data_IF_016093433359
#
_entry.id   IF_016093433359
#
_cell.length_a   1.000
_cell.length_b   1.000
_cell.length_c   1.000
_cell.angle_alpha   90.00
_cell.angle_beta   90.00
_cell.angle_gamma   90.00
#
_symmetry.space_group_name_H-M   'P 1'
#
loop_
_entity.id
_entity.type
_entity.pdbx_description
1 polymer ?
#
# COMPACT_ATOMS: atom_id res chain seq x y z
N UNK A 1 -19.98 -11.94 7.97
CA UNK A 1 -20.83 -11.24 7.11
C UNK A 1 -20.92 -11.10 5.79
N UNK A 2 -21.36 -10.04 5.36
CA UNK A 2 -21.69 -10.12 3.27
C UNK A 2 -20.47 -10.02 3.10
N UNK A 3 -19.36 -9.02 3.32
CA UNK A 3 -18.19 -8.59 3.26
C UNK A 3 -17.39 -9.91 3.12
N UNK A 4 -16.79 -10.42 4.16
CA UNK A 4 -16.31 -11.78 3.92
C UNK A 4 -16.33 -12.49 3.49
N UNK A 5 -17.64 -13.00 3.50
CA UNK A 5 -18.39 -13.78 2.58
C UNK A 5 -18.16 -14.32 0.99
N UNK A 6 -18.01 -12.67 0.47
CA UNK A 6 -18.11 -12.52 -0.45
C UNK A 6 -16.82 -12.60 -1.06
N UNK A 7 -15.50 -11.81 -0.05
CA UNK A 7 -14.21 -11.95 -0.21
C UNK A 7 -13.37 -13.22 0.52
N UNK A 8 -13.95 -14.01 0.38
CA UNK A 8 -13.66 -15.80 0.28
C UNK A 8 -13.48 -16.06 -0.91
N UNK A 9 -14.71 -15.98 -1.75
CA UNK A 9 -14.72 -16.16 -2.87
C UNK A 9 -13.85 -16.28 -4.28
N UNK A 10 -13.27 -14.95 -3.73
CA UNK A 10 -12.61 -14.52 -5.21
C UNK A 10 -11.27 -15.47 -4.91
N UNK A 11 -10.60 -15.03 -6.17
CA UNK A 11 -9.27 -15.90 -6.59
C UNK A 11 -8.11 -15.00 -6.53
N UNK A 12 -7.02 -15.47 -5.94
CA UNK A 12 -5.76 -14.99 -5.74
C UNK A 12 -5.15 -14.25 -6.58
N UNK A 13 -4.89 -13.20 -6.73
CA UNK A 13 -4.56 -12.35 -7.58
C UNK A 13 -2.80 -11.77 -8.01
N UNK A 14 -2.16 -13.50 -8.10
CA UNK A 14 -0.58 -13.27 -8.28
C UNK A 14 -0.57 -13.20 -9.61
N UNK A 15 -1.43 -13.53 -10.38
CA UNK A 15 -1.31 -12.81 -11.51
C UNK A 15 -2.77 -12.43 -12.42
N UNK A 16 -2.39 -10.64 -12.58
CA UNK A 16 -3.31 -9.80 -13.01
C UNK A 16 -3.01 -9.08 -13.96
N UNK A 17 -3.71 -9.27 -15.02
CA UNK A 17 -3.65 -8.17 -16.37
C UNK A 17 -3.85 -6.81 -16.43
N UNK A 18 -4.97 -6.05 -15.14
CA UNK A 18 -4.50 -4.99 -15.08
C UNK A 18 -3.90 -4.47 -14.34
N UNK A 19 -2.94 -4.99 -13.19
CA UNK A 19 -1.87 -4.57 -12.57
C UNK A 19 -0.28 -5.17 -13.06
N UNK A 20 -0.37 -6.21 -14.10
CA UNK A 20 0.86 -6.34 -14.82
C UNK A 20 1.46 -5.38 -16.28
N UNK A 21 0.42 -5.02 -17.06
CA UNK A 21 0.19 -4.67 -18.03
C UNK A 21 -0.04 -2.82 -18.13
N UNK A 22 -1.01 -2.60 -17.53
CA UNK A 22 -1.64 -1.55 -17.16
C UNK A 22 -0.88 -0.84 -16.06
N UNK A 23 -0.78 -1.13 -15.12
CA UNK A 23 0.15 -0.81 -13.69
C UNK A 23 1.27 -1.04 -13.74
N UNK A 24 1.91 -2.25 -14.34
CA UNK A 24 3.53 -2.42 -14.57
C UNK A 24 3.70 -2.92 -13.42
N UNK A 25 3.30 -3.78 -12.47
CA UNK A 25 3.49 -4.20 -11.86
C UNK A 25 4.13 -5.80 -11.40
N UNK A 26 5.16 -6.43 -11.68
CA UNK A 26 5.69 -7.63 -12.07
C UNK A 26 4.98 -8.69 -11.19
N UNK A 27 4.80 -9.75 -11.80
CA UNK A 27 3.90 -10.77 -11.47
C UNK A 27 5.04 -11.66 -10.17
N UNK A 28 6.31 -10.70 -10.21
CA UNK A 28 7.23 -11.89 -8.49
C UNK A 28 6.70 -10.99 -7.46
N UNK A 29 6.35 -10.04 -8.11
CA UNK A 29 5.96 -8.96 -6.56
C UNK A 29 4.71 -9.95 -6.10
N UNK A 30 3.98 -9.28 -6.96
CA UNK A 30 2.25 -10.31 -6.40
C UNK A 30 2.45 -11.52 -5.94
N UNK A 31 3.19 -12.65 -6.45
CA UNK A 31 3.37 -13.79 -5.74
C UNK A 31 4.47 -13.55 -4.77
N UNK A 32 5.12 -13.04 -4.37
CA UNK A 32 5.97 -12.86 -3.61
C UNK A 32 5.37 -13.21 -1.96
N UNK A 33 6.18 -13.92 -0.79
CA UNK A 33 5.89 -13.85 0.58
C UNK A 33 5.09 -12.88 0.61
N UNK A 34 5.38 -11.60 0.99
CA UNK A 34 4.64 -10.40 1.03
C UNK A 34 3.81 -10.10 0.57
N UNK A 35 3.26 -10.12 -0.13
CA UNK A 35 1.99 -9.96 -0.85
C UNK A 35 0.59 -10.81 -1.67
N UNK A 36 1.25 -11.86 -1.80
CA UNK A 36 0.47 -13.47 -2.01
C UNK A 36 -0.64 -13.14 -0.76
N UNK A 37 -1.76 -13.25 -1.73
CA UNK A 37 -2.75 -13.13 -1.43
C UNK A 37 -3.47 -11.78 -0.81
N UNK A 38 -2.85 -10.83 -0.63
CA UNK A 38 -3.11 -9.27 -0.46
C UNK A 38 -3.93 -8.49 -1.82
N UNK A 39 -3.50 -9.29 -2.90
CA UNK A 39 -4.74 -8.86 -3.86
C UNK A 39 -5.50 -9.83 -4.71
N UNK A 40 -6.69 -9.91 -4.47
CA UNK A 40 -7.61 -10.85 -5.04
C UNK A 40 -8.02 -10.49 -6.70
N UNK A 41 -9.05 -11.27 -7.39
CA UNK A 41 -9.07 -11.07 -8.03
C UNK A 41 -11.18 -11.85 -8.05
N UNK A 42 -11.98 -10.99 -8.24
CA UNK A 42 -13.16 -11.38 -8.70
C UNK A 42 -13.90 -11.38 -9.75
N UNK A 43 -15.06 -11.22 -9.31
CA UNK A 43 -15.93 -12.58 -11.21
C UNK A 43 -15.70 -11.56 -11.72
N UNK A 44 -15.50 -10.29 -11.69
CA UNK A 44 -15.11 -9.29 -13.23
C UNK A 44 -13.96 -8.79 -13.81
N UNK A 45 -13.13 -9.87 -13.00
CA UNK A 45 -11.70 -9.47 -13.22
C UNK A 45 -11.15 -8.33 -12.51
N UNK A 46 -11.50 -7.82 -11.69
CA UNK A 46 -11.15 -6.45 -11.06
C UNK A 46 -10.15 -7.08 -10.08
N UNK A 47 -9.21 -5.91 -9.81
CA UNK A 47 -8.35 -6.38 -8.73
C UNK A 47 -8.55 -5.69 -7.39
N UNK A 48 -8.72 -7.00 -6.55
CA UNK A 48 -9.45 -6.57 -5.24
C UNK A 48 -8.67 -6.37 -3.94
N UNK A 49 -8.38 -5.14 -3.18
CA UNK A 49 -7.45 -5.23 -2.26
C UNK A 49 -8.45 -5.37 -0.80
N UNK A 50 -8.03 -6.02 0.15
CA UNK A 50 -8.58 -6.38 1.37
C UNK A 50 -8.25 -4.76 2.40
N UNK A 51 -9.00 -4.63 3.13
CA UNK A 51 -9.14 -3.44 4.33
C UNK A 51 -9.38 -4.68 5.80
N UNK A 52 -8.42 -3.61 6.66
CA UNK A 52 -8.64 -4.60 7.62
C UNK A 52 -8.93 -3.60 8.86
N UNK A 53 -9.04 -4.00 10.00
CA UNK A 53 -9.33 -2.85 11.12
C UNK A 53 -9.12 -3.89 12.42
N UNK A 54 -9.26 -3.14 13.58
CA UNK A 54 -8.89 -3.86 14.83
C UNK A 54 -9.94 -5.31 14.98
N UNK A 55 -11.04 -5.46 14.26
CA UNK A 55 -11.67 -6.66 14.41
C UNK A 55 -11.93 -7.51 13.00
N UNK A 56 -10.62 -7.17 12.26
CA UNK A 56 -10.34 -8.36 10.85
C UNK A 56 -10.72 -7.55 9.69
N UNK A 57 -10.85 -8.22 8.49
CA UNK A 57 -11.35 -8.13 7.32
C UNK A 57 -12.96 -7.07 7.63
N UNK A 58 -12.48 -5.99 7.01
CA UNK A 58 -14.12 -4.97 7.19
C UNK A 58 -14.83 -4.18 5.81
N UNK A 59 -13.48 -4.18 4.93
CA UNK A 59 -13.89 -4.15 3.58
C UNK A 59 -12.76 -4.10 2.37
N UNK A 60 -13.06 -4.17 1.01
CA UNK A 60 -11.95 -4.45 0.08
C UNK A 60 -12.18 -2.70 -1.10
N UNK A 61 -11.26 -2.65 -1.58
CA UNK A 61 -10.99 -1.62 -2.72
C UNK A 61 -11.37 -2.35 -3.86
N UNK A 62 -11.75 -2.21 -5.03
CA UNK A 62 -12.12 -2.62 -5.89
C UNK A 62 -11.38 -1.53 -7.52
N UNK A 63 -10.55 -2.13 -8.26
CA UNK A 63 -9.65 -1.92 -9.18
C UNK A 63 -9.76 -2.04 -10.72
N UNK A 64 -10.04 -1.48 -11.63
CA UNK A 64 -9.56 -2.29 -12.86
C UNK A 64 -9.87 -0.54 -13.87
N UNK A 65 -9.08 -1.08 -15.11
CA UNK A 65 -9.09 -0.02 -16.29
C UNK A 65 -10.27 0.89 -16.33
N UNK A 66 -9.94 2.19 -15.54
CA UNK A 66 -11.11 3.37 -15.98
C UNK A 66 -12.44 3.04 -14.75
N UNK A 67 -11.69 1.85 -13.85
CA UNK A 67 -13.16 1.66 -12.87
C UNK A 67 -12.53 2.12 -11.11
N UNK A 68 -12.68 2.51 -10.35
CA UNK A 68 -12.61 2.50 -9.52
C UNK A 68 -13.94 2.25 -7.85
N UNK A 69 -14.00 0.85 -7.04
CA UNK A 69 -14.88 1.02 -6.19
C UNK A 69 -14.59 0.49 -4.77
N UNK A 70 -15.97 0.45 -3.99
CA UNK A 70 -15.51 -0.11 -2.80
C UNK A 70 -16.49 -1.72 -2.01
N UNK A 71 -16.16 -2.45 -1.37
CA UNK A 71 -17.12 -3.27 -0.94
C UNK A 71 -18.87 -2.50 -0.57
N UNK A 72 -20.04 -2.83 -1.33
CA UNK A 72 -20.66 -2.31 -0.56
C UNK A 72 -21.13 -2.90 0.62
N UNK A 73 -21.65 -2.31 1.47
CA UNK A 73 -21.56 -2.19 3.34
C UNK A 73 -20.50 -2.73 3.72
N UNK A 74 -19.01 -2.46 3.55
CA UNK A 74 -17.82 -2.14 3.55
C UNK A 74 -17.47 -1.22 4.86
N UNK A 75 -16.69 -1.00 4.92
CA UNK A 75 -15.40 0.18 6.16
C UNK A 75 -14.50 0.01 5.31
N UNK A 76 -13.69 1.54 5.11
CA UNK A 76 -12.64 1.62 5.49
C UNK A 76 -11.70 1.56 6.24
N UNK A 77 -10.65 0.50 6.25
CA UNK A 77 -9.69 -0.06 6.77
C UNK A 77 -8.28 0.26 6.72
N UNK A 78 -7.49 -0.47 7.12
CA UNK A 78 -6.01 -0.29 6.55
C UNK A 78 -5.93 -1.49 5.24
N UNK A 79 -5.18 -1.55 3.92
CA UNK A 79 -4.28 -2.57 3.63
C UNK A 79 -3.54 -2.80 3.91
N UNK A 80 -2.49 -3.89 3.85
CA UNK A 80 -1.75 -4.35 4.60
C UNK A 80 -0.97 -5.40 3.64
N UNK A 81 0.36 -5.23 3.35
CA UNK A 81 1.24 -7.17 3.47
C UNK A 81 1.41 -7.65 4.27
N UNK A 82 1.88 -8.89 4.08
CA UNK A 82 2.27 -9.89 5.23
C UNK A 82 3.16 -8.92 6.09
N UNK A 83 2.97 -9.43 7.48
CA UNK A 83 4.23 -9.23 8.14
C UNK A 83 5.02 -10.43 7.95
N UNK A 84 6.44 -10.21 8.28
CA UNK A 84 7.09 -10.98 8.94
C UNK A 84 7.96 -11.22 10.13
N UNK A 85 8.92 -11.57 10.77
CA UNK A 85 9.84 -11.77 11.80
C UNK A 85 10.66 -10.54 11.42
N UNK A 86 10.73 -9.85 11.98
CA UNK A 86 12.09 -8.98 11.75
C UNK A 86 11.75 -7.75 11.54
N UNK A 87 10.39 -7.47 11.01
CA UNK A 87 10.06 -5.86 10.04
C UNK A 87 10.30 -4.76 10.94
N UNK A 88 10.90 -4.07 10.58
CA UNK A 88 11.63 -2.64 11.43
C UNK A 88 11.22 -1.54 10.75
N UNK A 89 10.78 -1.84 9.23
CA UNK A 89 10.08 -0.43 8.36
C UNK A 89 8.56 -0.58 7.97
N UNK A 90 8.24 0.63 8.24
CA UNK A 90 6.71 0.53 7.76
C UNK A 90 6.84 1.54 6.39
N UNK A 91 6.16 1.03 5.46
CA UNK A 91 6.05 2.02 4.46
C UNK A 91 4.16 2.42 4.04
N UNK A 92 3.94 3.62 4.09
CA UNK A 92 2.52 3.58 4.29
C UNK A 92 2.26 4.66 2.64
N UNK A 93 1.05 4.16 2.13
CA UNK A 93 1.17 4.96 0.85
C UNK A 93 -0.28 5.08 0.55
N UNK A 94 -0.73 6.19 -0.30
CA UNK A 94 -2.26 6.30 -0.84
C UNK A 94 -3.01 5.43 -0.59
N UNK A 95 -2.76 4.52 -2.15
CA UNK A 95 -3.31 3.34 -2.75
C UNK A 95 -2.92 2.02 -2.30
N UNK A 96 -3.27 1.05 -2.40
CA UNK A 96 -2.65 -0.97 -3.01
C UNK A 96 -1.37 -0.61 -3.87
N UNK A 97 -2.31 0.18 -5.23
CA UNK A 97 -1.25 0.08 -6.44
C UNK A 97 0.01 0.85 -5.96
N UNK A 98 -0.10 2.25 -4.59
CA UNK A 98 1.04 3.13 -4.89
C UNK A 98 2.10 2.00 -4.03
N UNK A 99 1.85 1.46 -2.96
CA UNK A 99 2.48 0.44 -2.45
C UNK A 99 3.08 -0.72 -2.61
N UNK A 100 2.32 -1.12 -3.43
CA UNK A 100 2.89 -2.35 -4.32
C UNK A 100 4.19 -1.73 -5.24
N UNK A 101 4.02 -0.47 -5.94
CA UNK A 101 4.60 0.66 -6.93
C UNK A 101 5.88 0.82 -5.81
N UNK A 102 5.68 0.84 -4.86
CA UNK A 102 7.03 1.55 -4.00
C UNK A 102 7.63 0.23 -3.62
N UNK A 103 7.49 -0.86 -3.32
CA UNK A 103 7.93 -2.09 -3.12
C UNK A 103 8.91 -2.47 -4.55
N UNK A 104 8.03 -2.26 -5.51
CA UNK A 104 8.93 -2.33 -7.00
C UNK A 104 10.09 -1.87 -7.12
N UNK A 105 9.90 -0.59 -7.25
CA UNK A 105 11.10 0.39 -7.25
C UNK A 105 12.27 -0.06 -5.93
N UNK A 106 11.97 -0.24 -4.61
CA UNK A 106 13.06 -0.31 -3.57
C UNK A 106 12.92 -2.04 -3.66
N UNK A 107 13.55 -2.93 -3.98
CA UNK A 107 12.98 -4.31 -3.67
C UNK A 107 13.98 -4.54 -2.45
N UNK A 108 15.57 -3.94 -2.77
CA UNK A 108 16.36 -4.35 -1.60
C UNK A 108 15.44 -3.83 0.02
N UNK A 109 15.00 -3.09 0.17
CA UNK A 109 14.07 -2.66 1.27
C UNK A 109 13.05 -3.57 2.03
N UNK A 110 12.44 -5.17 1.09
CA UNK A 110 11.33 -5.82 0.93
C UNK A 110 11.09 -6.45 2.35
N UNK A 111 12.68 -6.95 2.40
CA UNK A 111 12.74 -8.31 3.42
C UNK A 111 12.56 -7.88 4.67
N UNK A 112 12.69 -6.78 5.18
CA UNK A 112 12.39 -6.18 6.67
C UNK A 112 11.11 -4.94 6.89
N UNK A 113 10.69 -4.87 5.21
CA UNK A 113 9.43 -3.94 5.23
C UNK A 113 7.77 -4.39 5.18
N UNK A 114 7.20 -3.57 5.89
CA UNK A 114 5.41 -3.68 6.05
C UNK A 114 4.92 -2.61 5.28
N UNK A 115 4.29 -3.00 4.22
CA UNK A 115 3.61 -2.32 3.02
C UNK A 115 1.82 -1.95 4.09
N UNK A 116 1.41 -0.69 4.05
CA UNK A 116 0.38 0.04 4.14
C UNK A 116 -0.26 0.55 3.18
N UNK A 117 -1.78 0.78 3.23
CA UNK A 117 -1.94 1.95 2.27
C UNK A 117 -3.66 2.45 2.76
N UNK A 118 -4.08 3.55 2.75
CA UNK A 118 -5.20 3.82 3.29
C UNK A 118 -6.53 3.90 2.03
N UNK A 119 -6.09 3.21 0.77
CA UNK A 119 -7.20 3.44 0.06
C UNK A 119 -7.45 4.76 -0.20
N UNK A 120 -6.98 5.62 -0.71
CA UNK A 120 -6.94 7.24 -1.29
C UNK A 120 -7.75 7.93 -0.15
N UNK A 121 -8.32 9.43 0.09
CA UNK A 121 -9.11 10.26 1.37
C UNK A 121 -8.81 9.60 2.15
N UNK A 122 -8.44 9.62 3.75
CA UNK A 122 -8.60 8.61 4.77
C UNK A 122 -10.15 9.14 5.49
N UNK A 123 -10.77 8.20 6.24
CA UNK A 123 -12.11 8.68 6.59
C UNK A 123 -11.24 8.57 8.21
N UNK A 124 -12.61 9.34 9.17
CA UNK A 124 -11.92 9.81 10.41
C UNK A 124 -11.55 8.64 11.53
N UNK A 125 -11.42 7.44 11.20
CA UNK A 125 -11.13 6.57 12.00
C UNK A 125 -9.56 6.06 11.37
N UNK A 126 -9.22 6.19 10.31
CA UNK A 126 -7.58 5.78 9.74
C UNK A 126 -6.30 6.38 10.71
N UNK A 127 -6.41 7.37 10.79
CA UNK A 127 -5.50 8.55 11.75
C UNK A 127 -5.45 7.50 13.11
N UNK A 128 -6.15 6.82 13.34
CA UNK A 128 -6.44 5.83 14.65
C UNK A 128 -5.83 4.58 14.85
N UNK A 129 -5.99 3.94 13.30
CA UNK A 129 -5.47 2.46 13.08
C UNK A 129 -3.88 2.98 12.91
N UNK A 130 -3.89 3.81 11.67
CA UNK A 130 -1.82 4.14 11.38
C UNK A 130 -1.31 4.47 12.85
N UNK A 131 -1.75 5.12 13.90
CA UNK A 131 -0.89 5.04 14.95
C UNK A 131 -0.99 3.73 15.53
N UNK A 132 -2.13 2.99 15.41
CA UNK A 132 -2.14 1.55 16.10
C UNK A 132 -0.99 0.83 15.69
N UNK A 133 -0.95 0.89 14.22
CA UNK A 133 -0.12 0.02 13.51
C UNK A 133 1.63 0.47 13.56
N UNK A 134 1.45 1.67 14.36
CA UNK A 134 3.35 2.15 14.41
C UNK A 134 3.59 1.86 15.70
N UNK A 135 2.63 1.97 16.52
CA UNK A 135 2.57 1.50 17.86
C UNK A 135 2.69 -0.02 18.28
N UNK A 136 2.78 -0.44 17.63
CA UNK A 136 3.72 -1.93 17.26
C UNK A 136 4.53 -2.58 16.65
N UNK A 137 5.36 -1.49 15.86
CA UNK A 137 6.69 -1.81 15.17
C UNK A 137 7.78 -1.95 16.75
N UNK A 138 8.87 -2.41 16.35
CA UNK A 138 10.27 -2.21 17.42
C UNK A 138 10.47 -1.18 17.52
N UNK A 139 11.34 -0.86 18.60
CA UNK A 139 12.11 0.43 18.68
C UNK A 139 12.99 0.40 18.00
N UNK A 140 13.43 1.61 17.72
CA UNK A 140 14.33 2.12 16.08
C UNK A 140 13.70 1.86 14.80
N UNK A 141 12.27 1.63 14.82
CA UNK A 141 11.91 1.31 13.51
C UNK A 141 11.73 2.47 12.53
N UNK A 142 11.41 1.96 11.59
CA UNK A 142 11.33 3.14 10.46
C UNK A 142 10.25 3.32 9.63
N UNK A 143 9.32 4.67 9.93
CA UNK A 143 7.98 4.88 9.28
C UNK A 143 8.66 5.84 8.37
N UNK A 144 8.19 5.42 6.85
CA UNK A 144 8.11 5.93 5.57
C UNK A 144 6.57 6.62 5.08
N UNK A 145 6.42 7.91 5.13
CA UNK A 145 5.74 8.64 4.20
C UNK A 145 5.59 8.40 3.02
N UNK A 146 4.89 7.45 2.27
CA UNK A 146 5.35 7.09 0.32
C UNK A 146 4.14 7.52 -0.03
N UNK A 147 3.37 8.95 -0.32
CA UNK A 147 2.58 9.68 -0.93
C UNK A 147 3.02 9.90 -2.39
N UNK A 148 2.02 10.87 -3.11
CA UNK A 148 1.90 11.59 -4.06
C UNK A 148 2.25 12.44 -3.86
N UNK A 149 3.52 13.06 -4.73
CA UNK A 149 3.91 14.52 -4.92
C UNK A 149 3.00 15.52 -5.06
N UNK A 150 1.72 15.82 -4.53
CA UNK A 150 0.91 16.93 -4.18
C UNK A 150 0.30 17.04 -2.81
N UNK A 151 -0.60 18.25 -3.01
CA UNK A 151 -1.20 19.04 -1.77
C UNK A 151 -1.66 18.03 -1.16
N UNK A 152 -2.50 17.00 -1.41
CA UNK A 152 -3.17 15.59 -0.68
C UNK A 152 -1.89 14.79 -0.15
N UNK A 153 -1.05 14.56 -1.22
CA UNK A 153 -0.15 13.87 -0.13
C UNK A 153 0.59 14.09 0.90
N UNK A 154 1.12 15.50 0.52
CA UNK A 154 1.81 16.59 1.77
C UNK A 154 0.79 16.43 3.24
N UNK A 155 -0.74 16.68 3.24
CA UNK A 155 -1.53 17.02 3.94
C UNK A 155 -1.43 15.02 4.61
N UNK A 156 -1.79 13.81 3.74
CA UNK A 156 -0.93 12.89 4.64
C UNK A 156 -0.07 12.01 5.21
N UNK A 157 0.99 13.50 5.02
CA UNK A 157 2.87 12.91 6.01
C UNK A 157 2.42 13.35 6.62
N UNK A 158 1.98 14.70 6.78
CA UNK A 158 1.64 15.71 8.45
C UNK A 158 0.55 14.78 9.26
N UNK A 159 0.01 13.80 8.80
CA UNK A 159 -0.95 12.98 9.32
C UNK A 159 0.09 11.81 9.72
N UNK A 160 0.86 11.11 9.06
CA UNK A 160 1.44 10.07 9.37
C UNK A 160 2.54 10.42 10.85
N UNK A 161 3.18 12.02 10.27
CA UNK A 161 3.74 12.53 11.18
C UNK A 161 3.43 12.92 12.66
N UNK A 162 2.23 13.16 12.36
CA UNK A 162 1.54 13.33 13.59
C UNK A 162 0.91 12.35 14.71
N UNK A 163 1.01 11.02 13.46
CA UNK A 163 0.70 9.44 14.54
C UNK A 163 2.16 9.16 15.36
N UNK A 164 3.44 9.43 14.55
CA UNK A 164 4.25 8.85 14.78
C UNK A 164 5.00 9.54 16.35
N UNK A 165 4.61 10.95 16.17
CA UNK A 165 4.82 12.19 17.64
C UNK A 165 4.23 11.63 18.56
N UNK A 166 2.98 11.22 18.61
CA UNK A 166 2.11 10.45 19.20
C UNK A 166 2.28 9.48 20.03
N UNK A 167 2.71 8.50 19.18
CA UNK A 167 3.25 7.54 19.56
C UNK A 167 4.12 7.32 20.64
N UNK A 168 5.33 7.96 20.09
CA UNK A 168 6.84 8.55 21.34
C UNK A 168 6.24 9.22 21.78
N UNK A 169 5.80 9.93 22.06
CA UNK A 169 5.26 10.98 23.08
C UNK A 169 4.96 10.00 23.90
N UNK A 170 3.60 8.63 23.92
CA UNK A 170 2.75 8.49 24.33
C UNK A 170 4.35 7.13 25.63
N UNK A 171 4.89 6.62 24.37
CA UNK A 171 6.24 5.16 24.94
C UNK A 171 7.48 5.50 25.08
N UNK A 172 7.63 7.01 24.65
CA UNK A 172 9.26 7.02 25.43
C UNK A 172 10.33 5.82 23.79
N UNK A 173 9.80 5.58 22.74
CA UNK A 173 10.21 4.85 21.81
C UNK A 173 10.79 5.89 20.96
N UNK A 174 11.98 5.51 20.49
CA UNK A 174 12.78 6.49 19.46
C UNK A 174 12.17 5.66 18.20
N UNK A 175 11.58 6.03 17.06
CA UNK A 175 10.98 6.16 16.08
C UNK A 175 11.68 6.45 14.88
N UNK A 176 11.96 6.07 13.97
CA UNK A 176 12.39 7.03 12.32
C UNK A 176 11.62 7.44 11.59
N UNK A 177 11.14 8.92 11.32
CA UNK A 177 10.50 8.90 10.31
C UNK A 177 11.03 10.05 9.08
N UNK A 178 10.78 9.29 8.20
CA UNK A 178 10.77 9.67 6.84
C UNK A 178 10.03 9.93 5.98
N UNK A 179 10.28 10.89 4.76
CA UNK A 179 9.10 11.34 3.64
C UNK A 179 9.74 10.88 2.31
N UNK A 180 9.17 10.38 1.57
CA UNK A 180 9.25 9.49 0.18
C UNK A 180 8.38 9.89 -0.55
N UNK A 181 8.56 10.92 -1.18
CA UNK A 181 7.58 11.39 -2.58
C UNK A 181 8.32 11.15 -3.81
N UNK A 182 7.43 10.83 -4.86
CA UNK A 182 7.80 10.86 -6.10
C UNK A 182 8.59 12.33 -6.23
N UNK A 183 9.71 12.68 -7.01
CA UNK A 183 10.33 13.83 -7.72
C UNK A 183 9.99 14.84 -8.87
N UNK A 184 8.81 14.65 -9.36
CA UNK A 184 7.85 15.00 -10.09
C UNK A 184 6.73 15.38 -9.08
N UNK A 185 6.37 16.75 -9.21
CA UNK A 185 5.28 17.18 -8.75
C UNK A 185 3.90 16.97 -9.67
N UNK A 186 3.26 16.57 -8.48
CA UNK A 186 1.44 15.64 -9.50
C UNK A 186 1.78 14.43 -9.54
N UNK A 187 3.17 13.31 -9.58
CA UNK A 187 3.25 12.29 -9.95
C UNK A 187 2.83 11.05 -8.13
N UNK A 188 2.26 10.03 -9.02
CA UNK A 188 2.10 9.05 -7.69
C UNK A 188 3.12 8.07 -7.87
N UNK A 189 3.52 7.50 -6.83
CA UNK A 189 4.16 6.11 -7.19
C UNK A 189 4.03 4.95 -8.08
N UNK A 190 2.84 4.71 -9.10
CA UNK A 190 2.36 4.37 -10.19
C UNK A 190 3.05 4.39 -11.14
N UNK A 191 3.21 6.22 -11.42
CA UNK A 191 3.32 7.07 -12.64
C UNK A 191 5.04 6.57 -12.49
N UNK A 192 5.99 6.55 -11.91
CA UNK A 192 7.33 6.24 -11.82
C UNK A 192 7.27 5.12 -11.90
N UNK A 193 6.82 4.23 -11.78
CA UNK A 193 7.08 2.66 -12.30
C UNK A 193 6.36 2.32 -13.50
N UNK A 194 5.60 3.32 -13.82
CA UNK A 194 5.26 3.26 -15.45
C UNK A 194 6.51 3.95 -16.57
N UNK A 195 7.12 4.84 -15.87
CA UNK A 195 7.69 6.03 -16.63
C UNK A 195 9.11 4.87 -16.57
N UNK A 196 9.66 3.93 -15.70
CA UNK A 196 10.94 3.54 -15.27
C UNK A 196 10.68 1.83 -16.06
N UNK A 197 9.67 1.41 -16.44
CA UNK A 197 9.49 0.51 -17.47
C UNK A 197 9.82 0.94 -18.53
N UNK A 198 9.11 2.12 -18.89
CA UNK A 198 9.08 2.81 -20.31
C UNK A 198 10.52 3.20 -20.75
N UNK A 199 11.39 3.50 -19.95
CA UNK A 199 12.96 4.13 -20.18
C UNK A 199 13.87 2.63 -20.18
N UNK A 200 13.14 1.98 -19.84
CA UNK A 200 14.33 0.04 -19.69
C UNK A 200 13.76 -0.53 -21.56
N UNK A 201 12.37 -0.16 -21.70
CA UNK A 201 12.49 -0.95 -22.93
C UNK A 201 12.86 0.09 -24.47
N UNK A 202 13.06 1.32 -24.09
CA UNK A 202 13.39 2.43 -25.13
C UNK A 202 15.03 1.85 -25.25
N UNK A 203 15.76 1.72 -23.90
CA UNK A 203 17.23 1.56 -23.49
C UNK A 203 17.19 0.34 -24.65
N UNK A 204 16.66 -0.94 -24.50
CA UNK A 204 16.80 -2.55 -24.46
C UNK A 204 16.27 -1.89 -26.26
N UNK A 205 15.32 -1.56 -26.80
CA UNK A 205 15.57 -1.80 -28.33
C UNK A 205 16.67 -0.87 -29.25
N UNK A 206 17.47 0.24 -28.43
CA UNK A 206 18.72 0.94 -28.68
C UNK A 206 19.63 0.02 -28.91
N UNK A 207 19.77 -1.41 -28.49
CA UNK A 207 21.21 -2.37 -28.57
C UNK A 207 20.63 -3.29 -29.56
#
# INVERSE_FOLDING_TARGET
>A
MRVESEYRRMVNGVRHPYLEHERGLPASLLSSLRFVGRVQTDRHGNAVFPHFDVAGLCGYEIKNCGFTGFAAGGKKGLWFSHTAPGDSRLVLAESAIDALSHAALFPDAEDRTRYASLGGKPNATQPRLVQSTIARLPEGAEIVAAFDADEAGRLLVNMVRLAVEGVVSKTGRNLIFQVHLPTQEGEDWNQVVQRARQNKFVQGAAM
#
